data_IF_221444694269
#
_entry.id   IF_221444694269
#
_cell.length_a   1.000
_cell.length_b   1.000
_cell.length_c   1.000
_cell.angle_alpha   90.00
_cell.angle_beta   90.00
_cell.angle_gamma   90.00
#
_symmetry.space_group_name_H-M   'P 1'
#
loop_
_entity.id
_entity.type
_entity.pdbx_description
1 polymer ?
#
# COMPACT_ATOMS: atom_id res chain seq x y z
N UNK A 1 15.34 -5.96 -30.34
CA UNK A 1 15.61 -6.86 -29.46
C UNK A 1 16.82 -6.64 -28.03
N UNK A 2 16.54 -5.66 -27.36
CA UNK A 2 17.40 -5.16 -26.19
C UNK A 2 17.72 -6.14 -25.22
N UNK A 3 18.86 -7.44 -25.29
CA UNK A 3 18.87 -8.19 -24.53
C UNK A 3 19.84 -7.54 -23.48
N UNK A 4 19.33 -7.05 -22.44
CA UNK A 4 20.26 -6.48 -21.30
C UNK A 4 20.98 -7.83 -20.55
N UNK A 5 22.41 -8.10 -20.98
CA UNK A 5 23.58 -8.82 -20.64
C UNK A 5 23.71 -8.55 -18.97
N UNK A 6 22.39 -8.70 -18.51
CA UNK A 6 22.71 -8.50 -17.08
C UNK A 6 22.82 -9.97 -16.76
N UNK A 7 24.08 -10.08 -15.90
CA UNK A 7 24.54 -11.82 -15.22
C UNK A 7 23.91 -11.34 -13.84
N UNK A 8 22.79 -12.73 -14.10
CA UNK A 8 22.01 -12.99 -13.16
C UNK A 8 22.62 -13.77 -12.30
N UNK A 9 22.89 -13.46 -10.77
CA UNK A 9 22.75 -14.54 -9.46
C UNK A 9 21.91 -15.13 -8.97
N UNK A 10 21.78 -16.28 -8.48
CA UNK A 10 20.80 -16.94 -7.66
C UNK A 10 21.13 -16.21 -6.33
N UNK A 11 20.25 -16.02 -5.57
CA UNK A 11 21.24 -15.66 -4.00
C UNK A 11 19.67 -15.58 -3.22
N UNK A 12 20.27 -16.27 -1.85
CA UNK A 12 18.95 -16.70 -0.04
C UNK A 12 19.28 -15.73 0.52
N UNK A 13 18.17 -15.21 1.32
CA UNK A 13 17.91 -15.03 2.56
C UNK A 13 18.13 -16.03 3.44
N UNK A 14 18.79 -16.24 4.89
CA UNK A 14 18.86 -17.25 4.83
C UNK A 14 18.27 -17.70 6.85
N UNK A 15 17.38 -15.73 6.76
CA UNK A 15 16.76 -15.58 8.14
C UNK A 15 15.00 -16.36 7.54
N UNK A 16 14.81 -15.57 6.58
CA UNK A 16 13.30 -15.90 6.13
C UNK A 16 13.29 -17.00 5.44
N UNK A 17 14.67 -18.04 4.60
CA UNK A 17 14.08 -18.89 3.98
C UNK A 17 14.42 -18.63 2.56
N UNK A 18 13.94 -17.35 2.01
CA UNK A 18 13.52 -16.83 0.08
C UNK A 18 15.02 -17.01 -0.04
N UNK A 19 14.61 -17.29 -1.52
CA UNK A 19 15.44 -17.58 -2.73
C UNK A 19 14.86 -16.66 -4.05
N UNK A 20 16.18 -16.09 -4.83
CA UNK A 20 15.04 -14.94 -5.73
C UNK A 20 16.81 -14.90 -6.14
N UNK A 21 16.44 -13.70 -7.62
CA UNK A 21 17.50 -13.34 -8.66
C UNK A 21 18.16 -11.91 -8.00
N UNK A 22 19.44 -11.87 -8.28
CA UNK A 22 20.15 -10.42 -8.11
C UNK A 22 20.77 -10.59 -9.71
N UNK A 23 21.69 -9.20 -9.49
CA UNK A 23 22.80 -8.91 -11.04
C UNK A 23 23.45 -8.04 -10.92
N UNK A 24 24.61 -7.79 -11.36
CA UNK A 24 25.46 -7.03 -11.15
C UNK A 24 25.19 -5.52 -11.88
N UNK A 25 25.02 -4.73 -11.31
CA UNK A 25 25.25 -3.12 -11.64
C UNK A 25 26.54 -3.00 -12.66
N UNK A 26 26.78 -1.82 -13.32
CA UNK A 26 27.20 -1.25 -14.14
C UNK A 26 28.68 -0.81 -13.18
N UNK A 27 28.63 -0.73 -11.45
CA UNK A 27 30.12 -0.41 -10.47
C UNK A 27 29.56 -1.72 -9.56
N UNK A 28 29.82 -2.72 -10.52
CA UNK A 28 30.05 -4.09 -9.69
C UNK A 28 29.16 -4.48 -8.53
N UNK A 29 28.47 -4.22 -8.06
CA UNK A 29 27.43 -4.09 -7.14
C UNK A 29 26.55 -5.47 -7.32
N UNK A 30 26.04 -5.93 -6.54
CA UNK A 30 24.92 -6.80 -6.36
C UNK A 30 23.38 -6.65 -5.82
N UNK A 31 22.33 -6.47 -6.79
CA UNK A 31 21.33 -5.67 -6.71
C UNK A 31 20.48 -7.19 -6.64
N UNK A 32 19.31 -7.20 -5.86
CA UNK A 32 18.87 -7.67 -5.89
C UNK A 32 17.18 -7.58 -7.19
N UNK A 33 16.70 -8.27 -7.86
CA UNK A 33 15.75 -8.02 -9.01
C UNK A 33 14.49 -9.02 -8.17
N UNK A 34 14.10 -9.27 -7.33
CA UNK A 34 12.67 -9.98 -6.80
C UNK A 34 12.70 -9.04 -5.28
N UNK A 35 11.01 -9.35 -4.61
CA UNK A 35 11.05 -8.43 -3.63
C UNK A 35 11.05 -9.82 -2.78
N UNK A 36 11.69 -9.38 -1.89
CA UNK A 36 11.69 -10.63 -0.45
C UNK A 36 10.87 -9.94 0.90
N UNK A 37 10.03 -10.68 1.90
CA UNK A 37 9.63 -10.13 2.80
C UNK A 37 10.53 -9.05 3.70
N UNK A 38 11.85 -8.96 3.53
CA UNK A 38 12.42 -8.85 4.44
C UNK A 38 13.31 -7.89 3.69
N UNK A 39 13.44 -7.83 2.38
CA UNK A 39 14.69 -7.33 1.46
C UNK A 39 13.76 -6.68 0.45
N UNK A 40 13.57 -5.16 0.54
CA UNK A 40 12.95 -4.66 -0.97
C UNK A 40 13.58 -4.69 -2.33
N UNK A 41 13.32 -5.02 -3.50
CA UNK A 41 13.73 -4.78 -5.13
C UNK A 41 14.64 -3.80 -4.81
N UNK A 42 15.26 -3.91 -5.80
CA UNK A 42 16.59 -2.95 -5.77
C UNK A 42 17.80 -2.82 -4.45
N UNK A 43 17.74 -3.38 -3.59
CA UNK A 43 18.84 -3.48 -2.51
C UNK A 43 19.96 -3.88 -2.64
N UNK A 44 20.67 -2.98 -2.69
CA UNK A 44 22.33 -3.87 -2.71
C UNK A 44 22.97 -4.77 -1.97
N UNK A 45 22.89 -5.54 -2.26
CA UNK A 45 23.44 -7.17 -1.45
C UNK A 45 24.75 -7.32 -1.23
N UNK A 46 25.40 -7.31 0.28
CA UNK A 46 26.29 -8.53 0.44
C UNK A 46 26.35 -9.52 0.79
N UNK A 47 26.74 -10.31 0.08
CA UNK A 47 27.03 -12.06 0.00
C UNK A 47 28.10 -12.68 0.73
N UNK A 48 27.78 -13.79 1.68
CA UNK A 48 28.88 -14.47 1.94
C UNK A 48 30.09 -14.92 0.64
N UNK A 49 31.00 -15.43 1.68
CA UNK A 49 32.36 -16.40 0.71
C UNK A 49 31.47 -17.31 -0.39
N UNK A 50 30.37 -17.69 -0.12
CA UNK A 50 29.41 -18.73 -0.89
C UNK A 50 29.08 -18.23 -1.85
N UNK A 51 28.94 -16.92 -2.25
CA UNK A 51 28.62 -15.91 -3.37
C UNK A 51 26.80 -15.95 -3.79
N UNK A 52 26.26 -16.60 -2.61
CA UNK A 52 25.30 -16.97 -2.65
C UNK A 52 24.02 -16.15 -1.52
N UNK A 53 24.37 -16.34 -0.26
CA UNK A 53 24.02 -16.22 0.62
C UNK A 53 23.86 -14.94 1.51
N UNK A 54 22.71 -14.11 1.45
CA UNK A 54 22.60 -12.75 1.93
C UNK A 54 23.18 -12.87 3.12
N UNK A 55 24.35 -11.54 3.33
CA UNK A 55 24.44 -11.42 4.93
C UNK A 55 24.25 -10.36 4.91
N UNK A 56 23.85 -9.42 4.12
CA UNK A 56 23.47 -7.96 4.68
C UNK A 56 22.83 -7.41 3.43
N UNK A 57 22.46 -6.05 3.51
CA UNK A 57 21.66 -5.57 2.39
C UNK A 57 21.21 -3.76 2.78
N UNK A 58 21.83 -3.00 1.56
CA UNK A 58 21.58 -1.78 2.01
C UNK A 58 20.26 -1.28 0.98
N UNK A 59 19.23 -0.90 1.51
CA UNK A 59 17.73 -0.91 0.12
C UNK A 59 18.59 0.32 -0.21
N UNK A 60 17.35 0.49 -1.53
CA UNK A 60 17.56 1.97 -2.71
C UNK A 60 16.52 2.56 -1.88
N UNK A 61 17.45 4.26 -1.45
CA UNK A 61 16.84 4.76 -0.69
C UNK A 61 15.03 5.21 -1.38
N UNK A 62 15.46 5.40 -2.58
CA UNK A 62 14.03 5.86 -3.25
C UNK A 62 12.98 4.68 -3.35
N UNK A 63 13.25 3.64 -3.38
CA UNK A 63 12.36 2.24 -3.08
C UNK A 63 12.10 2.01 -2.32
N UNK A 64 13.26 2.25 -0.76
CA UNK A 64 12.36 2.13 0.74
C UNK A 64 11.15 3.69 0.45
N UNK A 65 11.28 4.75 0.46
CA UNK A 65 11.00 5.99 0.47
C UNK A 65 9.56 5.64 0.02
N UNK A 66 9.32 4.69 -1.66
CA UNK A 66 8.17 4.42 -1.79
C UNK A 66 7.31 3.64 -1.38
N UNK A 67 8.09 2.10 -0.63
CA UNK A 67 7.30 1.32 0.22
C UNK A 67 6.95 1.84 1.96
N UNK A 68 7.65 2.79 1.81
CA UNK A 68 7.02 3.43 3.27
C UNK A 68 5.86 3.94 2.58
N UNK A 69 6.11 5.15 1.76
CA UNK A 69 4.69 5.63 1.07
C UNK A 69 3.20 4.91 1.06
N UNK A 70 3.35 3.63 0.40
CA UNK A 70 2.74 2.97 -0.22
C UNK A 70 1.85 2.38 1.43
N UNK A 71 2.70 1.98 2.19
CA UNK A 71 2.56 1.51 3.66
C UNK A 71 1.32 2.18 4.12
N UNK A 72 2.10 3.78 4.52
CA UNK A 72 1.08 5.15 4.97
C UNK A 72 0.32 4.83 4.63
N UNK A 73 0.32 5.11 2.78
CA UNK A 73 -1.04 4.96 2.27
C UNK A 73 -2.06 4.19 2.81
N UNK A 74 -1.93 2.92 2.39
CA UNK A 74 -2.27 1.70 2.88
C UNK A 74 -3.61 2.02 4.13
N UNK A 75 -2.42 2.60 5.07
CA UNK A 75 -2.71 2.07 6.85
C UNK A 75 -3.82 3.61 6.60
N UNK A 76 -3.68 4.59 6.42
CA UNK A 76 -4.65 5.85 6.11
C UNK A 76 -5.62 5.06 5.37
N UNK A 77 -5.73 4.59 4.15
CA UNK A 77 -6.97 4.27 3.50
C UNK A 77 -7.86 3.14 4.55
N UNK A 78 -7.24 2.17 5.40
CA UNK A 78 -7.80 1.71 6.08
C UNK A 78 -8.48 2.62 7.31
N UNK A 79 -7.97 3.37 7.84
CA UNK A 79 -8.22 4.41 8.87
C UNK A 79 -9.36 5.06 8.44
N UNK A 80 -9.33 5.85 7.46
CA UNK A 80 -10.79 6.61 6.58
C UNK A 80 -11.51 5.15 6.25
N UNK A 81 -11.70 4.42 5.79
CA UNK A 81 -12.32 3.38 5.46
C UNK A 81 -13.10 3.03 7.39
N UNK A 82 -12.65 2.59 8.48
CA UNK A 82 -12.91 2.11 9.65
C UNK A 82 -14.16 3.12 9.84
N UNK A 83 -13.65 4.67 9.88
CA UNK A 83 -14.08 5.70 10.27
C UNK A 83 -15.53 5.77 9.86
N UNK A 84 -15.74 5.58 8.12
CA UNK A 84 -16.87 5.83 7.59
C UNK A 84 -17.63 4.77 8.12
N UNK A 85 -17.32 2.86 8.67
CA UNK A 85 -18.11 1.83 9.14
C UNK A 85 -18.57 2.84 10.27
N UNK A 86 -17.80 3.30 11.20
CA UNK A 86 -18.53 3.94 12.29
C UNK A 86 -19.42 4.58 12.44
N UNK A 87 -19.83 5.31 11.15
CA UNK A 87 -20.76 6.40 10.78
C UNK A 87 -21.99 5.61 10.17
N UNK A 88 -22.24 4.25 9.61
CA UNK A 88 -23.28 3.40 9.26
C UNK A 88 -24.14 3.34 10.10
N UNK A 89 -25.26 4.11 9.66
CA UNK A 89 -26.69 4.13 10.81
C UNK A 89 -26.84 5.39 10.92
N UNK A 90 -25.75 6.99 11.16
CA UNK A 90 -25.48 7.99 11.41
C UNK A 90 -26.82 8.62 10.39
N UNK A 91 -27.25 9.68 10.86
CA UNK A 91 -27.77 10.80 9.73
C UNK A 91 -26.86 12.21 9.13
N UNK A 92 -27.25 12.46 8.17
CA UNK A 92 -26.49 13.49 7.42
C UNK A 92 -28.10 14.40 6.93
N UNK A 93 -27.07 15.90 6.98
CA UNK A 93 -28.10 17.00 6.37
C UNK A 93 -27.52 17.73 5.43
N UNK A 94 -28.28 17.68 4.12
CA UNK A 94 -27.91 18.35 3.26
C UNK A 94 -28.91 19.37 2.71
N UNK A 95 -28.54 20.00 1.82
CA UNK A 95 -29.81 20.76 1.20
C UNK A 95 -30.68 20.16 0.42
N UNK A 96 -30.57 18.31 -0.07
CA UNK A 96 -31.83 17.26 -0.24
C UNK A 96 -32.55 17.16 0.58
N UNK A 97 -31.96 17.46 2.08
CA UNK A 97 -32.73 16.62 2.95
C UNK A 97 -32.32 15.92 4.46
N UNK A 98 -32.91 15.07 5.12
CA UNK A 98 -31.99 14.57 5.75
C UNK A 98 -31.60 12.77 4.93
N UNK A 99 -30.60 12.42 5.57
CA UNK A 99 -29.80 10.71 4.49
C UNK A 99 -29.53 9.88 6.01
N UNK A 100 -29.66 9.12 5.83
CA UNK A 100 -29.08 7.95 6.49
C UNK A 100 -27.89 6.71 5.97
N UNK A 101 -26.49 7.04 6.47
CA UNK A 101 -25.75 6.52 5.95
C UNK A 101 -25.97 5.02 6.20
N UNK A 102 -26.17 4.25 4.71
CA UNK A 102 -26.14 2.88 4.89
C UNK A 102 -25.21 1.96 4.64
N UNK A 103 -24.46 2.47 4.13
CA UNK A 103 -23.16 0.94 4.19
C UNK A 103 -21.92 1.94 3.43
N UNK A 104 -20.87 1.27 3.48
CA UNK A 104 -19.94 1.89 3.04
C UNK A 104 -19.12 1.18 1.53
N UNK A 105 -18.74 1.82 0.34
CA UNK A 105 -18.23 1.10 -0.74
C UNK A 105 -16.60 1.12 -0.20
N UNK A 106 -16.41 -0.09 0.06
CA UNK A 106 -14.80 -0.15 0.45
C UNK A 106 -13.42 0.46 -0.67
N UNK A 107 -14.37 0.00 -2.06
CA UNK A 107 -13.40 0.17 -3.57
C UNK A 107 -12.92 1.66 -3.24
N UNK A 108 -14.23 2.57 -3.38
CA UNK A 108 -14.51 3.70 -3.51
C UNK A 108 -13.91 4.86 -2.77
N UNK A 109 -13.76 4.15 -1.01
CA UNK A 109 -14.09 4.79 0.00
C UNK A 109 -14.54 5.93 0.66
N UNK A 110 -15.63 5.58 0.22
CA UNK A 110 -16.92 6.56 0.35
C UNK A 110 -18.38 5.77 0.94
N UNK A 111 -18.59 6.51 1.96
CA UNK A 111 -20.39 5.83 2.27
C UNK A 111 -21.34 6.28 1.32
N UNK A 112 -22.50 5.27 1.50
CA UNK A 112 -23.46 5.08 0.17
C UNK A 112 -24.48 5.82 1.68
N UNK A 113 -25.27 7.27 1.35
CA UNK A 113 -26.80 7.93 1.41
C UNK A 113 -27.20 7.75 1.03
N UNK A 114 -28.60 7.40 1.75
CA UNK A 114 -29.96 7.43 0.98
C UNK A 114 -30.72 8.44 1.93
N UNK A 115 -31.51 9.27 1.05
CA UNK A 115 -32.18 10.75 1.59
C UNK A 115 -33.56 10.22 1.85
N UNK A 116 -34.41 10.58 1.66
CA UNK A 116 -35.87 10.72 2.41
C UNK A 116 -36.64 10.68 0.89
N UNK A 117 -36.17 11.12 -0.13
CA UNK A 117 -36.50 10.99 -1.80
C UNK A 117 -36.41 9.77 -1.90
N UNK A 118 -35.53 8.78 -1.59
CA UNK A 118 -34.89 7.65 -2.50
C UNK A 118 -33.87 7.86 -3.08
N UNK A 119 -33.07 8.85 -3.15
CA UNK A 119 -32.08 9.51 -3.46
C UNK A 119 -31.01 9.16 -2.96
N UNK A 120 -30.19 8.32 -3.63
CA UNK A 120 -28.54 7.51 -3.50
C UNK A 120 -27.53 8.47 -3.48
N UNK A 121 -26.64 8.89 -2.66
CA UNK A 121 -25.32 9.79 -2.85
C UNK A 121 -24.55 8.71 -2.34
N UNK A 122 -23.22 9.05 -2.88
CA UNK A 122 -21.61 8.70 -2.44
C UNK A 122 -20.89 9.25 -1.79
N UNK A 123 -20.49 9.54 -0.36
CA UNK A 123 -19.98 10.48 0.05
C UNK A 123 -18.37 10.27 0.84
N UNK A 124 -17.71 11.20 0.44
CA UNK A 124 -16.19 10.60 1.38
C UNK A 124 -16.48 11.17 3.08
N UNK A 125 -15.39 10.59 3.65
CA UNK A 125 -15.36 10.58 5.00
C UNK A 125 -15.05 12.30 5.77
N UNK A 126 -14.86 12.92 4.30
CA UNK A 126 -14.59 14.20 5.17
C UNK A 126 -16.56 15.17 4.94
N UNK A 127 -17.04 15.33 3.50
CA UNK A 127 -18.59 15.52 3.70
C UNK A 127 -19.36 15.12 4.63
N UNK A 128 -19.37 13.71 5.16
CA UNK A 128 -19.98 13.18 5.78
C UNK A 128 -19.82 13.61 7.25
N UNK A 129 -18.69 13.98 7.52
CA UNK A 129 -18.30 14.86 9.20
C UNK A 129 -18.78 15.88 8.97
N UNK A 130 -18.71 16.70 7.85
CA UNK A 130 -19.34 19.05 7.33
C UNK A 130 -20.67 18.17 7.96
N UNK A 131 -21.38 17.49 7.46
CA UNK A 131 -22.79 17.35 7.03
C UNK A 131 -23.52 16.37 8.41
N UNK A 132 -22.75 15.62 9.46
CA UNK A 132 -23.26 15.04 10.70
C UNK A 132 -23.83 14.98 11.06
N UNK A 133 -25.34 14.98 11.44
CA UNK A 133 -26.37 15.09 12.63
C UNK A 133 -25.58 14.45 14.10
N UNK A 134 -24.98 15.61 14.68
CA UNK A 134 -24.84 14.96 16.35
C UNK A 134 -25.87 15.12 16.91
N UNK A 135 -26.72 14.16 17.24
CA UNK A 135 -27.77 14.24 18.63
C UNK A 135 -27.18 14.31 19.92
#
# INVERSE_FOLDING_TARGET
MIINDKEYIKVRDAQEGETGWAYYNENGKVILDNEFERIPCGSTLTLAEDEYTIISFTPNPVQAMITEMESDMAKAKRIELADLHELVGCKVKSNLGTGLIKDVDDNSLRAVVEFEDNTTKHWNLATIKEHLITE
#
